data_IF_003355640551
#
_entry.id   IF_003355640551
#
_cell.length_a   1.000
_cell.length_b   1.000
_cell.length_c   1.000
_cell.angle_alpha   90.00
_cell.angle_beta   90.00
_cell.angle_gamma   90.00
#
_symmetry.space_group_name_H-M   'P 1'
#
loop_
_entity.id
_entity.type
_entity.pdbx_description
1 polymer ?
#
# COMPACT_ATOMS: atom_id res chain seq x y z
N UNK A 1 -0.56 6.95 -27.65
CA UNK A 1 0.72 6.18 -26.40
C UNK A 1 0.07 6.45 -25.09
N UNK A 2 0.22 5.55 -24.32
CA UNK A 2 -0.03 5.57 -23.26
C UNK A 2 0.76 6.39 -21.68
N UNK A 3 0.01 6.42 -20.96
CA UNK A 3 0.96 7.52 -20.29
C UNK A 3 1.54 6.51 -18.79
N UNK A 4 2.43 6.86 -18.12
CA UNK A 4 2.30 5.87 -16.77
C UNK A 4 3.00 7.03 -15.73
N UNK A 5 1.76 6.84 -14.86
CA UNK A 5 1.98 7.31 -13.38
C UNK A 5 2.28 6.40 -12.69
N UNK A 6 2.81 7.10 -11.37
CA UNK A 6 3.56 6.00 -9.86
C UNK A 6 2.61 7.19 -8.85
N UNK A 7 2.42 6.51 -8.30
CA UNK A 7 1.83 6.92 -6.43
C UNK A 7 2.44 6.61 -5.42
N UNK A 8 3.59 7.30 -4.96
CA UNK A 8 4.08 7.20 -3.92
C UNK A 8 4.29 7.58 -2.49
N UNK A 9 4.31 7.15 -1.44
CA UNK A 9 4.43 8.11 -0.33
C UNK A 9 5.86 7.70 0.34
N UNK A 10 6.90 9.11 0.59
CA UNK A 10 8.28 9.06 1.37
C UNK A 10 8.23 9.84 2.39
N UNK A 11 8.79 9.92 3.22
CA UNK A 11 9.18 10.52 4.07
C UNK A 11 9.48 12.20 3.66
N UNK A 12 10.09 13.17 4.71
CA UNK A 12 10.38 14.48 4.34
C UNK A 12 11.14 14.41 4.23
N UNK A 13 12.43 13.21 4.34
CA UNK A 13 14.02 13.27 4.21
C UNK A 13 14.38 11.98 2.92
N UNK A 14 13.31 11.97 2.42
CA UNK A 14 13.39 11.69 0.93
C UNK A 14 13.25 9.81 0.80
N UNK A 15 12.89 8.92 2.21
CA UNK A 15 12.42 7.65 2.03
C UNK A 15 11.39 7.07 2.07
N UNK A 16 11.54 5.66 1.17
CA UNK A 16 10.39 5.15 1.21
C UNK A 16 9.86 3.86 2.14
N UNK A 17 10.87 3.93 2.85
CA UNK A 17 10.62 2.65 4.23
C UNK A 17 11.72 3.14 5.09
N UNK A 18 11.68 2.82 6.41
CA UNK A 18 11.86 2.89 7.78
C UNK A 18 13.63 2.12 7.99
N UNK A 19 14.25 2.51 8.54
CA UNK A 19 15.48 2.10 8.85
C UNK A 19 15.35 0.75 8.84
N UNK A 20 16.47 -0.10 9.25
CA UNK A 20 16.63 -1.45 9.95
C UNK A 20 15.28 -2.65 9.11
N UNK A 21 15.36 -2.41 7.82
CA UNK A 21 14.58 -3.63 6.88
C UNK A 21 14.74 -4.38 7.23
N UNK A 22 14.61 -5.77 7.72
CA UNK A 22 14.53 -6.53 7.70
C UNK A 22 13.46 -7.78 7.19
N UNK A 23 13.32 -9.30 7.48
CA UNK A 23 12.23 -10.28 7.19
C UNK A 23 11.18 -9.81 8.10
N UNK A 24 11.66 -9.05 9.73
CA UNK A 24 10.32 -8.96 10.54
C UNK A 24 9.84 -7.56 10.51
N UNK A 25 10.40 -6.50 9.68
CA UNK A 25 10.05 -5.39 9.39
C UNK A 25 10.39 -5.00 8.14
N UNK A 26 8.95 -5.83 7.40
CA UNK A 26 9.51 -5.59 5.94
C UNK A 26 9.79 -4.16 5.12
N UNK A 27 8.82 -3.11 6.01
CA UNK A 27 8.95 -1.36 5.29
C UNK A 27 9.92 -0.93 6.56
N UNK A 28 10.92 -1.74 7.02
CA UNK A 28 11.74 -0.77 8.39
C UNK A 28 10.76 -0.51 9.64
N UNK A 29 11.86 0.04 10.32
CA UNK A 29 11.47 0.49 11.65
C UNK A 29 10.78 2.11 11.29
N UNK A 30 9.30 1.53 11.66
CA UNK A 30 8.37 2.70 11.79
C UNK A 30 7.74 3.39 10.59
N UNK A 31 8.37 2.54 9.40
CA UNK A 31 8.12 2.88 7.50
C UNK A 31 7.00 2.81 7.38
N UNK A 32 5.78 2.17 8.39
CA UNK A 32 4.42 2.08 8.09
C UNK A 32 3.81 3.69 8.35
N UNK A 33 4.70 4.86 8.80
CA UNK A 33 4.31 5.38 8.81
C UNK A 33 3.68 6.45 7.17
N UNK A 34 4.90 6.94 7.02
CA UNK A 34 4.34 7.23 5.88
C UNK A 34 3.52 6.94 4.85
N UNK A 35 3.00 6.16 4.81
CA UNK A 35 1.36 5.57 5.03
C UNK A 35 -0.05 5.60 5.38
N UNK A 36 0.53 6.39 6.95
CA UNK A 36 -0.44 6.74 7.93
C UNK A 36 -1.62 7.73 7.25
N UNK A 37 -1.21 8.58 6.08
CA UNK A 37 -2.70 9.47 5.61
C UNK A 37 -3.89 8.11 4.43
N UNK A 38 -3.06 6.89 4.16
CA UNK A 38 -4.28 5.94 2.89
C UNK A 38 -4.92 4.95 3.76
N UNK A 39 -3.95 4.51 5.16
CA UNK A 39 -4.89 3.27 5.73
C UNK A 39 -6.00 3.65 6.14
N UNK A 40 -6.47 4.80 6.61
CA UNK A 40 -8.07 5.30 7.16
C UNK A 40 -8.92 5.47 5.58
N UNK A 41 -8.81 5.67 4.67
CA UNK A 41 -9.22 5.77 3.09
C UNK A 41 -9.86 4.85 2.77
N UNK A 42 -11.77 4.80 2.76
CA UNK A 42 -12.18 3.92 1.76
C UNK A 42 -12.08 2.41 1.11
N UNK A 43 -10.48 3.81 -0.09
CA UNK A 43 -9.84 3.02 -1.05
C UNK A 43 -9.53 1.53 -0.22
N UNK A 44 -8.41 1.94 0.48
CA UNK A 44 -7.72 0.95 1.28
C UNK A 44 -8.49 -0.19 2.08
N UNK A 45 -9.53 0.63 2.28
CA UNK A 45 -10.34 -0.73 3.16
C UNK A 45 -11.14 -1.70 2.74
N UNK A 46 -11.66 -1.17 1.71
CA UNK A 46 -12.34 -2.10 1.09
C UNK A 46 -10.94 -2.87 -0.59
N UNK A 47 -10.58 -2.61 -0.20
CA UNK A 47 -9.00 -3.73 -0.71
C UNK A 47 -8.65 -4.93 0.58
N UNK A 48 -9.23 -4.70 1.28
CA UNK A 48 -8.99 -5.65 2.67
C UNK A 48 -10.12 -6.18 3.04
N UNK A 49 -11.21 -5.84 2.26
CA UNK A 49 -12.90 -6.55 2.57
C UNK A 49 -13.44 -5.95 3.75
N UNK A 50 -12.91 -4.35 4.31
CA UNK A 50 -13.74 -3.68 5.29
C UNK A 50 -14.81 -2.62 4.29
N UNK A 51 -16.12 -2.33 4.40
CA UNK A 51 -17.36 -1.64 3.84
C UNK A 51 -16.97 -0.12 4.35
N UNK A 52 -16.72 0.47 5.46
CA UNK A 52 -16.56 1.82 5.68
C UNK A 52 -14.87 2.27 5.44
N UNK A 53 -14.87 3.53 6.02
CA UNK A 53 -13.49 3.60 6.06
C UNK A 53 -14.01 5.60 5.51
N UNK A 54 -12.81 6.33 5.32
CA UNK A 54 -13.10 8.16 5.00
C UNK A 54 -13.18 7.85 3.53
N UNK A 55 -13.74 9.69 3.28
CA UNK A 55 -14.30 9.56 1.95
C UNK A 55 -13.53 11.01 1.85
N UNK A 56 -12.54 11.42 2.08
CA UNK A 56 -11.83 12.82 2.20
C UNK A 56 -11.06 12.96 0.88
N UNK A 57 -10.21 13.80 0.85
CA UNK A 57 -9.08 14.02 -0.41
C UNK A 57 -8.41 13.16 -0.58
N UNK A 58 -8.43 12.23 0.83
CA UNK A 58 -6.94 11.03 0.81
C UNK A 58 -7.79 10.22 -0.25
N UNK A 59 -8.74 10.11 0.25
CA UNK A 59 -9.53 8.68 -0.78
C UNK A 59 -9.65 9.26 -1.87
N UNK A 60 -10.05 10.13 -2.20
CA UNK A 60 -10.03 10.60 -4.00
C UNK A 60 -8.69 10.65 -4.57
N UNK A 61 -7.21 10.82 -3.80
CA UNK A 61 -5.95 10.45 -4.60
C UNK A 61 -5.68 9.11 -4.21
N UNK A 62 -6.40 7.99 -3.38
CA UNK A 62 -6.23 6.60 -3.51
C UNK A 62 -7.09 6.10 -4.94
N UNK A 63 -8.39 6.93 -4.96
CA UNK A 63 -9.17 5.90 -5.55
C UNK A 63 -8.70 6.20 -7.28
N UNK A 64 -7.90 7.23 -7.34
CA UNK A 64 -7.68 7.88 -8.91
C UNK A 64 -6.39 7.01 -8.81
N UNK A 65 -5.75 6.28 -8.28
CA UNK A 65 -4.06 5.74 -8.42
C UNK A 65 -4.55 4.29 -8.27
N UNK A 66 -5.31 3.46 -7.62
CA UNK A 66 -5.86 2.52 -7.69
C UNK A 66 -6.69 1.85 -9.32
N UNK A 67 -7.70 3.21 -9.81
CA UNK A 67 -8.05 2.98 -11.09
C UNK A 67 -7.47 2.56 -12.12
N UNK A 68 -5.88 2.57 -11.94
CA UNK A 68 -4.71 2.48 -12.86
C UNK A 68 -4.04 1.40 -12.33
N UNK A 69 -4.10 0.80 -11.42
CA UNK A 69 -3.19 -0.42 -10.62
C UNK A 69 -4.41 -1.45 -11.31
N UNK A 70 -5.40 -1.68 -11.12
CA UNK A 70 -6.41 -2.48 -11.89
C UNK A 70 -5.57 -3.86 -12.74
N UNK A 71 -4.54 -3.60 -13.45
CA UNK A 71 -3.66 -4.29 -14.25
C UNK A 71 -2.84 -4.97 -13.26
N UNK A 72 -2.56 -4.97 -12.06
CA UNK A 72 -1.75 -5.24 -11.02
C UNK A 72 -2.47 -6.61 -10.78
N UNK A 73 -3.66 -6.42 -9.68
CA UNK A 73 -4.27 -7.60 -9.47
C UNK A 73 -4.84 -8.77 -9.68
N UNK A 74 -4.17 -9.13 -11.30
CA UNK A 74 -4.62 -10.08 -11.73
C UNK A 74 -3.03 -11.43 -11.52
N UNK A 75 -2.80 -11.40 -11.08
CA UNK A 75 -1.40 -12.07 -10.74
C UNK A 75 -1.88 -13.17 -9.03
N UNK A 76 -3.49 -13.86 -9.22
CA UNK A 76 -2.89 -14.86 -8.53
C UNK A 76 -1.86 -15.73 -8.40
N UNK A 77 -1.21 -15.59 -7.70
CA UNK A 77 -0.32 -16.42 -7.08
C UNK A 77 -0.28 -16.85 -5.41
N UNK A 78 -1.18 -17.88 -5.05
CA UNK A 78 -0.76 -18.38 -4.02
C UNK A 78 -0.09 -18.06 -3.26
N UNK A 79 0.44 -17.52 -2.10
CA UNK A 79 1.68 -17.46 -1.09
C UNK A 79 1.21 -19.01 -0.51
N UNK A 80 2.17 -19.54 -1.06
CA UNK A 80 2.14 -21.18 -0.43
C UNK A 80 3.54 -21.26 0.11
N UNK A 81 4.28 -20.29 0.38
CA UNK A 81 5.82 -20.79 0.98
C UNK A 81 6.23 -19.55 2.63
N UNK A 82 5.58 -19.82 2.98
CA UNK A 82 5.86 -19.37 4.35
C UNK A 82 5.15 -20.31 5.97
N UNK A 83 6.28 -21.22 5.83
CA UNK A 83 7.08 -21.53 7.03
C UNK A 83 5.81 -22.31 7.67
N UNK A 84 5.62 -23.66 7.36
CA UNK A 84 5.04 -24.84 8.27
C UNK A 84 7.18 -25.22 9.15
N UNK A 85 7.60 -25.16 9.54
CA UNK A 85 8.88 -25.20 10.26
C UNK A 85 9.06 -24.63 11.71
N UNK A 86 8.80 -25.64 12.72
CA UNK A 86 8.80 -25.39 14.26
C UNK A 86 7.21 -24.24 14.58
#
# INVERSE_FOLDING_TARGET
MSKLRVYFSISIDGFGAGPDQDLQNPLGVGGLRVFDWFFPTRTWQRMHGNEDGETGVNDDIAASGTRILRVISRARRPCHLLGQRM
#
